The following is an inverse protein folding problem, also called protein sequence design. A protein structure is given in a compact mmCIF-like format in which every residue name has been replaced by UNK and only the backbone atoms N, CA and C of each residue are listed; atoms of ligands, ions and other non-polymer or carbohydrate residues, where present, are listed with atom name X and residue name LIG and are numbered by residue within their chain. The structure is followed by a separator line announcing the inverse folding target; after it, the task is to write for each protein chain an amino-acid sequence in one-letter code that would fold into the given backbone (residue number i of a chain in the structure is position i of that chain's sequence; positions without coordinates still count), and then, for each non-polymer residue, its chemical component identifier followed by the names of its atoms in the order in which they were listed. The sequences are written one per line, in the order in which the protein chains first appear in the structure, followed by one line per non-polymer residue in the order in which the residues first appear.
data_IF_143840509885
#
_entry.id   IF_143840509885
#
_cell.length_a   1.000
_cell.length_b   1.000
_cell.length_c   1.000
_cell.angle_alpha   90.00
_cell.angle_beta   90.00
_cell.angle_gamma   90.00
#
_symmetry.space_group_name_H-M   'P 1'
#
loop_
_entity.id
_entity.type
_entity.pdbx_description
1 polymer ?
#
# COMPACT_ATOMS: atom_id res chain seq x y z
N UNK A 1 2.19 8.99 19.84
CA UNK A 1 2.61 10.21 18.81
C UNK A 1 3.10 9.62 17.79
N UNK A 2 3.20 7.91 17.71
CA UNK A 2 3.75 7.25 16.71
C UNK A 2 1.97 6.22 16.14
N UNK A 3 0.95 6.43 16.72
CA UNK A 3 -0.16 5.64 16.50
C UNK A 3 -0.12 5.11 15.12
N UNK A 4 -0.27 5.88 14.11
CA UNK A 4 -0.37 5.71 12.69
C UNK A 4 0.24 5.26 12.27
N UNK A 5 1.66 5.55 12.33
CA UNK A 5 2.59 4.49 11.79
C UNK A 5 3.12 3.30 11.96
N UNK A 6 2.48 3.30 13.51
CA UNK A 6 2.84 1.45 14.02
C UNK A 6 1.61 0.69 13.32
N UNK A 7 0.55 1.69 13.69
CA UNK A 7 -0.64 1.06 13.00
C UNK A 7 -0.39 0.77 11.76
N UNK A 8 -0.11 1.01 10.79
CA UNK A 8 0.57 0.97 9.09
C UNK A 8 1.79 -0.07 9.20
N UNK A 9 2.34 -0.52 9.77
CA UNK A 9 3.30 -0.88 10.29
C UNK A 9 3.01 -2.32 10.56
N UNK A 10 1.90 -2.52 11.35
CA UNK A 10 1.55 -3.76 12.05
C UNK A 10 0.53 -4.31 11.13
N UNK A 11 -0.15 -3.78 10.35
CA UNK A 11 -1.28 -4.14 9.48
C UNK A 11 -1.21 -4.26 8.03
N UNK A 12 -0.05 -3.20 7.67
CA UNK A 12 0.27 -3.58 6.01
C UNK A 12 2.12 -3.87 6.17
N UNK A 13 2.57 -3.85 7.37
CA UNK A 13 4.34 -3.94 7.34
C UNK A 13 4.70 -5.39 7.82
N UNK A 14 3.59 -5.71 8.93
CA UNK A 14 4.28 -7.40 9.08
C UNK A 14 3.34 -8.53 8.81
N UNK A 15 1.90 -7.86 7.87
CA UNK A 15 1.62 -9.37 7.08
C UNK A 15 2.81 -9.30 5.52
N UNK A 16 3.07 -8.21 4.96
CA UNK A 16 4.05 -8.20 4.16
C UNK A 16 5.07 -8.76 4.60
N UNK A 17 5.89 -8.09 5.55
CA UNK A 17 7.16 -8.95 6.11
C UNK A 17 7.19 -10.46 5.86
N UNK A 18 5.93 -11.44 6.44
CA UNK A 18 5.70 -12.44 6.80
C UNK A 18 5.33 -13.04 5.07
N UNK A 19 4.39 -12.40 4.19
CA UNK A 19 4.78 -12.96 2.99
C UNK A 19 5.56 -12.74 1.99
N UNK A 20 6.74 -11.93 2.75
CA UNK A 20 7.56 -11.98 2.00
C UNK A 20 8.93 -12.79 2.22
N UNK A 21 9.00 -13.62 3.69
CA UNK A 21 9.91 -15.18 3.91
C UNK A 21 9.61 -15.78 3.48
N UNK A 22 7.68 -16.04 2.86
CA UNK A 22 7.50 -17.57 1.69
C UNK A 22 7.65 -17.32 0.56
N UNK A 23 7.32 -16.13 -0.08
CA UNK A 23 7.42 -15.67 -1.48
C UNK A 23 8.77 -15.12 -2.14
N UNK A 24 9.99 -15.37 -2.25
CA UNK A 24 10.78 -14.21 -2.67
C UNK A 24 10.23 -14.43 -4.06
N UNK A 25 9.25 -14.79 -5.01
CA UNK A 25 8.95 -14.60 -6.11
C UNK A 25 8.23 -13.12 -6.44
N UNK A 26 8.33 -12.11 -5.78
CA UNK A 26 7.48 -11.08 -5.38
C UNK A 26 8.42 -10.09 -6.73
N UNK A 27 10.02 -10.55 -6.80
CA UNK A 27 10.75 -10.03 -7.93
C UNK A 27 10.35 -10.01 -9.33
N UNK A 28 9.60 -11.52 -9.55
CA UNK A 28 9.35 -11.58 -11.03
C UNK A 28 7.94 -10.74 -11.41
N UNK A 29 7.23 -10.17 -10.21
CA UNK A 29 5.70 -9.54 -10.46
C UNK A 29 6.25 -7.93 -10.73
N UNK A 30 7.67 -7.78 -10.77
CA UNK A 30 8.01 -6.06 -10.57
C UNK A 30 6.89 -5.63 -11.75
N UNK A 31 6.78 -6.54 -12.41
CA UNK A 31 5.98 -4.93 -13.77
C UNK A 31 4.40 -5.17 -13.93
N UNK A 32 4.02 -6.08 -13.02
CA UNK A 32 2.65 -5.90 -12.18
C UNK A 32 2.80 -4.99 -11.24
N UNK A 33 3.68 -5.04 -10.51
CA UNK A 33 3.89 -3.95 -8.94
C UNK A 33 4.05 -2.69 -9.48
N UNK A 34 4.59 -2.56 -10.49
CA UNK A 34 4.80 -0.97 -11.15
C UNK A 34 3.89 -0.55 -12.04
N UNK A 35 3.20 -1.23 -12.56
CA UNK A 35 1.59 -0.88 -12.98
C UNK A 35 0.58 -0.55 -11.99
N UNK A 36 0.31 -1.89 -10.87
CA UNK A 36 -0.49 -1.02 -9.85
C UNK A 36 0.00 0.28 -9.23
N UNK A 37 1.08 0.10 -8.88
CA UNK A 37 1.55 1.65 -7.81
C UNK A 37 1.53 2.58 -9.27
N UNK A 38 1.68 2.90 -10.58
CA UNK A 38 1.72 4.10 -11.37
C UNK A 38 -0.12 4.29 -11.08
N UNK A 39 -0.86 3.13 -11.46
CA UNK A 39 -2.24 3.60 -11.30
C UNK A 39 -2.80 4.09 -10.21
N UNK A 40 -2.14 3.46 -8.84
CA UNK A 40 -2.50 3.72 -7.73
C UNK A 40 -2.05 5.42 -7.29
N UNK A 41 -1.13 5.80 -7.50
CA UNK A 41 -0.09 6.69 -7.84
C UNK A 41 -0.98 7.98 -8.55
N UNK A 42 -1.51 7.65 -9.66
CA UNK A 42 -2.21 8.43 -10.89
C UNK A 42 -3.49 8.91 -10.45
N UNK A 43 -4.40 7.86 -10.31
CA UNK A 43 -5.86 8.32 -9.17
C UNK A 43 -6.06 8.39 -8.29
N UNK A 44 -5.45 7.85 -6.96
CA UNK A 44 -5.49 7.62 -6.13
C UNK A 44 -5.09 8.75 -5.33
N UNK A 45 -3.52 8.96 -5.58
CA UNK A 45 -3.11 10.07 -5.63
C UNK A 45 -3.67 11.63 -5.76
N UNK A 46 -4.50 11.59 -7.09
CA UNK A 46 -5.39 12.86 -7.51
C UNK A 46 -6.52 12.94 -6.95
N UNK A 47 -7.11 11.70 -6.57
CA UNK A 47 -8.63 11.48 -5.93
C UNK A 47 -8.38 11.79 -4.63
N UNK A 48 -7.16 11.91 -3.55
CA UNK A 48 -6.83 12.21 -2.48
C UNK A 48 -6.64 13.93 -2.41
N UNK A 49 -5.56 14.17 -3.54
CA UNK A 49 -5.19 15.61 -3.48
C UNK A 49 -6.82 16.96 -3.90
N UNK A 50 -7.83 15.95 -4.69
CA UNK A 50 -8.56 16.81 -5.05
C UNK A 50 -9.75 17.10 -3.50
N UNK A 51 -9.95 15.74 -3.07
CA UNK A 51 -10.48 15.80 -1.62
C UNK A 51 -9.96 16.53 -0.54
N UNK A 52 -8.67 16.82 -0.55
CA UNK A 52 -8.16 17.97 0.66
C UNK A 52 -8.52 19.22 0.00
N UNK A 53 -8.39 19.52 -1.74
CA UNK A 53 -8.56 20.91 -1.61
C UNK A 53 -10.01 21.14 -1.58
N UNK A 54 -10.98 20.50 -2.20
CA UNK A 54 -12.81 20.88 -1.61
C UNK A 54 -12.72 20.41 -0.22
N UNK A 55 -12.18 20.11 0.48
CA UNK A 55 -12.41 20.17 1.79
C UNK A 55 -13.24 19.11 2.32
N UNK A 56 -13.42 18.01 1.17
CA UNK A 56 -14.68 17.10 1.65
C UNK A 56 -14.09 15.90 2.83
N UNK A 57 -12.19 16.08 2.75
CA UNK A 57 -11.86 15.17 3.64
C UNK A 57 -10.73 16.11 4.04
N UNK A 58 -10.53 15.51 5.47
CA UNK A 58 -8.84 16.52 6.21
C UNK A 58 -8.93 15.51 7.04
N UNK A 59 -7.02 15.48 7.33
CA UNK A 59 -6.36 14.73 8.19
C UNK A 59 -6.27 16.29 8.88
N UNK A 60 -5.94 14.76 10.28
CA UNK A 60 -6.03 15.39 11.86
C UNK A 60 -3.99 15.42 11.58
N UNK A 61 -3.84 16.55 12.33
CA UNK A 61 -2.32 16.17 12.16
C UNK A 61 -1.87 16.00 13.46
N UNK A 62 -2.54 15.82 14.89
CA UNK A 62 -2.39 14.88 16.09
C UNK A 62 -1.49 14.25 16.12
N UNK A 63 -1.54 13.21 15.52
CA UNK A 63 -0.86 11.94 15.42
C UNK A 63 0.49 11.68 14.32
N UNK A 64 0.66 12.53 13.33
CA UNK A 64 1.44 12.45 12.51
C UNK A 64 2.99 12.95 12.62
N UNK A 65 3.82 12.30 11.55
CA UNK A 65 5.20 12.77 11.73
C UNK A 65 5.84 13.61 11.49
N UNK A 66 4.45 14.92 11.08
CA UNK A 66 4.81 16.19 11.04
C UNK A 66 5.39 16.43 9.24
N UNK A 67 5.38 15.58 8.75
CA UNK A 67 5.96 15.62 7.22
C UNK A 67 4.94 15.72 6.26
N UNK A 68 4.04 16.50 5.18
CA UNK A 68 3.01 16.84 4.36
C UNK A 68 3.33 16.89 3.14
N UNK A 69 2.57 16.57 2.21
CA UNK A 69 2.93 16.49 0.70
C UNK A 69 1.50 17.23 0.40
N UNK A 70 1.14 18.26 -0.21
CA UNK A 70 0.15 18.75 -0.69
C UNK A 70 -1.55 18.29 0.29
N UNK A 71 -1.05 18.59 1.66
CA UNK A 71 -2.50 18.31 2.46
C UNK A 71 -2.46 16.77 2.76
N UNK A 72 -1.87 15.89 2.25
CA UNK A 72 -1.63 14.59 2.45
C UNK A 72 -0.12 14.39 3.59
N UNK A 73 -0.31 13.35 4.49
CA UNK A 73 0.87 13.05 5.38
C UNK A 73 1.98 11.88 4.68
N UNK A 74 2.84 12.27 4.49
CA UNK A 74 3.99 10.96 3.97
C UNK A 74 4.08 9.70 4.84
N UNK A 75 3.36 9.64 5.84
CA UNK A 75 3.28 8.27 6.52
C UNK A 75 1.92 7.44 5.52
N UNK A 76 0.77 8.27 5.55
CA UNK A 76 -0.28 7.61 4.52
C UNK A 76 -0.17 7.50 2.90
N UNK A 77 0.83 7.82 2.92
CA UNK A 77 1.71 8.22 1.51
C UNK A 77 2.61 6.60 1.35
N UNK A 78 3.53 6.48 2.29
CA UNK A 78 4.65 5.27 2.14
C UNK A 78 3.48 3.95 2.76
N UNK A 79 2.86 4.10 3.90
CA UNK A 79 1.87 2.86 4.39
C UNK A 79 0.76 3.01 3.40
N UNK A 80 -0.14 3.69 2.69
CA UNK A 80 -1.01 3.41 2.09
C UNK A 80 -0.94 2.67 0.36
N UNK A 81 -0.60 3.99 -0.11
CA UNK A 81 -0.15 3.64 -1.45
C UNK A 81 1.13 2.62 -1.69
N UNK A 82 2.25 2.65 -0.99
CA UNK A 82 3.48 2.00 -1.26
C UNK A 82 2.99 0.14 -0.30
N UNK A 83 3.27 0.37 0.61
CA UNK A 83 2.89 -0.98 1.64
C UNK A 83 1.46 -1.48 1.58
N UNK A 84 0.20 -1.02 1.31
CA UNK A 84 -1.10 -1.06 0.62
C UNK A 84 -0.87 -1.63 -0.88
N UNK A 85 -0.71 -1.28 -1.77
CA UNK A 85 -0.36 -1.62 -3.03
C UNK A 85 0.46 -2.83 -3.48
N UNK A 86 2.02 -2.85 -2.62
CA UNK A 86 2.40 -4.59 -2.44
C UNK A 86 1.75 -5.50 -1.49
N UNK A 87 0.81 -5.21 -0.67
CA UNK A 87 0.17 -5.98 -0.02
C UNK A 87 -1.19 -6.98 -0.72
N UNK A 88 -1.65 -6.27 -1.55
CA UNK A 88 -2.37 -6.86 -2.52
C UNK A 88 -1.86 -7.14 -3.37
N UNK A 89 -0.66 -6.69 -4.30
CA UNK A 89 -0.32 -7.78 -5.20
C UNK A 89 0.48 -8.82 -4.94
N UNK A 90 0.96 -8.88 -3.58
CA UNK A 90 1.35 -10.33 -2.74
C UNK A 90 0.05 -11.26 -3.18
N UNK A 91 -0.58 -10.85 -1.97
CA UNK A 91 -2.05 -11.57 -1.79
C UNK A 91 -2.45 -12.09 -3.18
N UNK A 92 -2.52 -11.22 -4.47
CA UNK A 92 -3.08 -11.99 -5.39
C UNK A 92 -1.90 -12.58 -6.25
N UNK A 93 -1.00 -12.30 -6.14
CA UNK A 93 0.46 -13.53 -6.70
C UNK A 93 -0.12 -14.71 -5.89
N UNK A 94 -0.02 -14.99 -4.49
CA UNK A 94 -0.17 -16.19 -3.86
C UNK A 94 -1.21 -16.48 -4.55
N UNK A 95 -2.19 -16.14 -4.40
CA UNK A 95 -3.78 -16.73 -4.33
C UNK A 95 -3.69 -17.45 -5.76
N UNK A 96 -2.91 -16.60 -6.67
CA UNK A 96 -2.69 -17.06 -8.56
C UNK A 96 -2.03 -18.28 -8.38
N UNK A 97 -0.54 -17.86 -7.33
CA UNK A 97 -0.04 -19.93 -7.37
C UNK A 97 -0.73 -20.81 -6.73
N UNK A 98 -1.30 -21.07 -5.98
CA UNK A 98 -2.17 -21.66 -5.03
C UNK A 98 -3.57 -22.64 -6.30
N UNK A 99 -4.04 -21.35 -6.85
CA UNK A 99 -5.19 -22.05 -7.72
C UNK A 99 -4.74 -22.61 -8.57
N UNK A 100 -3.55 -22.40 -9.27
CA UNK A 100 -2.40 -22.83 -10.34
C UNK A 100 -2.19 -24.39 -9.63
N UNK A 101 -1.98 -24.36 -8.84
CA UNK A 101 -1.22 -25.79 -8.42
C UNK A 101 -2.39 -26.65 -8.06
N UNK A 102 -3.56 -26.27 -7.70
CA UNK A 102 -5.11 -27.21 -7.89
C UNK A 102 -4.95 -27.91 -9.34
N UNK A 103 -5.45 -26.89 -9.96
CA UNK A 103 -5.41 -27.53 -11.45
C UNK A 103 -4.55 -28.35 -11.90
N UNK A 104 -3.42 -28.65 -11.89
CA UNK A 104 -2.40 -29.47 -12.28
C UNK A 104 -2.05 -30.92 -11.05
N UNK A 105 -3.83 -31.25 -10.24
CA UNK A 105 -2.95 -32.35 -9.33
C UNK A 105 -4.54 -33.08 -9.39
#
# INVERSE_FOLDING_TARGET
MFTLLIFLLIFFGLPLAVMFLFERKLFAYRRTIAWALFFVYTFGFFWDWLSVRTGVWRYDSAPTLGLWIRGIPLEEFIGFYILGTLFIVTVASVMHTLFKNDDES
#
